data_IF_194941266013
#
_entry.id   IF_194941266013
#
_cell.length_a   1.000
_cell.length_b   1.000
_cell.length_c   1.000
_cell.angle_alpha   90.00
_cell.angle_beta   90.00
_cell.angle_gamma   90.00
#
_symmetry.space_group_name_H-M   'P 1'
#
loop_
_entity.id
_entity.type
_entity.pdbx_description
1 polymer ?
#
# COMPACT_ATOMS: atom_id res chain seq x y z
N UNK A 1 -9.41 8.06 -21.83
CA UNK A 1 -7.98 7.93 -20.78
C UNK A 1 -8.04 9.27 -19.74
N UNK A 2 -7.55 8.35 -18.69
CA UNK A 2 -7.84 9.51 -17.85
C UNK A 2 -5.99 9.73 -17.08
N UNK A 3 -5.82 11.13 -17.07
CA UNK A 3 -4.08 11.98 -17.48
C UNK A 3 -4.04 12.32 -16.11
N UNK A 4 -4.57 12.39 -14.94
CA UNK A 4 -4.20 13.43 -13.88
C UNK A 4 -3.90 11.96 -12.91
N UNK A 5 -2.79 12.62 -11.70
CA UNK A 5 -2.16 11.46 -10.78
C UNK A 5 -2.71 12.15 -9.57
N UNK A 6 -2.52 11.21 -8.86
CA UNK A 6 -3.07 11.27 -7.35
C UNK A 6 -2.36 10.89 -5.71
N UNK A 7 -1.70 10.11 -6.64
CA UNK A 7 -0.61 9.41 -5.80
C UNK A 7 0.41 10.49 -4.43
N UNK A 8 0.69 9.90 -3.66
CA UNK A 8 1.68 10.41 -3.12
C UNK A 8 2.86 11.44 -3.86
N UNK A 9 2.86 12.56 -3.48
CA UNK A 9 4.03 13.73 -3.98
C UNK A 9 5.55 13.44 -3.44
N UNK A 10 6.43 12.41 -3.73
CA UNK A 10 7.55 12.79 -3.83
C UNK A 10 8.43 13.50 -4.52
N UNK A 11 9.20 14.41 -3.85
CA UNK A 11 10.09 14.78 -4.97
C UNK A 11 9.75 15.52 -6.30
N UNK A 12 8.37 15.95 -6.19
CA UNK A 12 7.89 16.47 -7.48
C UNK A 12 6.80 15.40 -8.71
N UNK A 13 7.11 14.11 -8.03
CA UNK A 13 6.48 12.94 -8.78
C UNK A 13 5.47 12.24 -8.04
N UNK A 14 4.45 12.12 -8.68
CA UNK A 14 3.83 11.02 -7.88
C UNK A 14 3.86 10.07 -7.64
N UNK A 15 3.24 8.97 -6.36
CA UNK A 15 4.09 7.46 -6.83
C UNK A 15 3.17 6.84 -8.16
N UNK A 16 1.81 6.93 -8.09
CA UNK A 16 0.95 6.72 -9.22
C UNK A 16 1.35 6.68 -10.84
N UNK A 17 2.31 7.86 -10.75
CA UNK A 17 2.92 8.54 -12.18
C UNK A 17 3.90 7.52 -12.20
N UNK A 18 5.05 7.50 -11.44
CA UNK A 18 6.26 6.51 -11.00
C UNK A 18 5.47 5.05 -11.82
N UNK A 19 4.73 4.84 -10.94
CA UNK A 19 4.20 3.16 -11.17
C UNK A 19 3.90 3.18 -12.66
N UNK A 20 2.63 4.27 -13.57
CA UNK A 20 2.65 4.57 -14.95
C UNK A 20 3.70 4.26 -15.79
N UNK A 21 5.25 4.67 -15.33
CA UNK A 21 6.05 4.56 -16.10
C UNK A 21 6.09 2.99 -16.12
N UNK A 22 5.94 2.03 -15.57
CA UNK A 22 6.36 0.64 -15.59
C UNK A 22 4.68 -0.17 -16.21
N UNK A 23 3.79 0.58 -16.28
CA UNK A 23 2.56 0.10 -17.52
C UNK A 23 2.06 1.18 -18.34
N UNK A 24 3.06 2.13 -19.16
CA UNK A 24 2.70 3.13 -19.92
C UNK A 24 1.54 2.43 -21.14
N UNK A 25 1.45 1.13 -21.38
CA UNK A 25 0.11 1.14 -22.51
C UNK A 25 -0.96 1.25 -21.69
N UNK A 26 -1.59 2.23 -22.02
CA UNK A 26 -2.96 2.57 -21.63
C UNK A 26 -4.21 1.63 -22.05
N UNK A 27 -4.17 0.19 -22.93
CA UNK A 27 -4.84 -0.61 -22.96
C UNK A 27 -4.77 -1.92 -22.40
N UNK A 28 -3.69 -1.88 -21.81
CA UNK A 28 -3.21 -3.16 -20.91
C UNK A 28 -4.08 -2.48 -19.62
N UNK A 29 -4.66 -3.36 -18.82
CA UNK A 29 -6.10 -3.49 -17.85
C UNK A 29 -5.32 -4.74 -16.58
N UNK A 30 -4.51 -4.30 -15.49
CA UNK A 30 -4.06 -5.40 -14.88
C UNK A 30 -4.73 -5.07 -13.38
N UNK A 31 -4.56 -5.81 -11.97
CA UNK A 31 -4.60 -5.67 -10.84
C UNK A 31 -3.55 -4.94 -10.08
N UNK A 32 -4.34 -4.21 -9.26
CA UNK A 32 -3.17 -3.46 -8.27
C UNK A 32 -4.11 -3.76 -6.99
N UNK A 33 -3.32 -3.96 -5.88
CA UNK A 33 -3.21 -3.94 -4.40
C UNK A 33 -3.15 -2.68 -4.11
N UNK A 34 -3.96 -2.03 -3.68
CA UNK A 34 -3.86 -0.47 -2.15
C UNK A 34 -3.47 -1.06 -1.10
N UNK A 35 -2.48 -1.21 -0.07
CA UNK A 35 -2.34 -1.71 0.92
C UNK A 35 -2.19 -0.53 1.91
N UNK A 36 -3.19 0.43 2.52
CA UNK A 36 -3.18 1.70 3.38
C UNK A 36 -3.84 2.51 2.44
N UNK A 37 -4.57 2.55 1.99
CA UNK A 37 -5.74 3.69 1.00
C UNK A 37 -6.16 4.44 1.16
N UNK A 38 -6.21 4.71 2.73
CA UNK A 38 -6.33 5.77 3.17
C UNK A 38 -7.59 6.89 2.95
N UNK A 39 -7.09 7.78 1.12
CA UNK A 39 -8.52 8.52 1.13
C UNK A 39 -8.32 7.89 -0.69
N UNK A 40 -9.36 8.12 -1.24
CA UNK A 40 -10.17 7.12 -1.81
C UNK A 40 -9.89 8.02 -3.23
N UNK A 41 -9.41 9.47 -3.37
CA UNK A 41 -8.87 10.19 -4.92
C UNK A 41 -7.82 10.82 -4.14
N UNK A 42 -7.23 11.73 -3.18
CA UNK A 42 -6.62 12.65 -2.78
C UNK A 42 -5.41 11.71 -2.40
N UNK A 43 -3.72 11.56 -2.29
CA UNK A 43 -3.02 10.58 -1.84
C UNK A 43 -2.99 9.25 -2.63
N UNK A 44 -3.85 9.09 -3.40
CA UNK A 44 -4.32 7.26 -3.41
C UNK A 44 -3.24 6.83 -4.81
N UNK A 45 -2.69 6.37 -4.68
CA UNK A 45 -1.31 5.45 -5.23
C UNK A 45 -2.05 4.45 -6.55
N UNK A 46 -3.22 4.20 -6.50
CA UNK A 46 -4.06 3.32 -7.36
C UNK A 46 -5.22 3.98 -7.95
N UNK A 47 -5.77 5.64 -7.81
CA UNK A 47 -7.04 5.98 -8.17
C UNK A 47 -6.34 6.15 -9.67
N UNK A 48 -5.66 6.51 -10.23
CA UNK A 48 -5.01 6.57 -11.48
C UNK A 48 -5.62 5.63 -12.38
N UNK A 49 -4.68 4.34 -11.65
CA UNK A 49 -4.91 2.66 -12.41
C UNK A 49 -6.62 2.45 -12.55
N UNK A 50 -7.52 2.95 -11.70
CA UNK A 50 -9.13 2.25 -11.25
C UNK A 50 -9.58 2.93 -12.53
N UNK A 51 -9.43 4.43 -13.06
CA UNK A 51 -9.99 5.59 -13.60
C UNK A 51 -9.41 5.11 -15.35
N UNK A 52 -8.65 4.51 -15.45
CA UNK A 52 -8.10 3.58 -16.31
C UNK A 52 -8.49 2.09 -16.69
N UNK A 53 -9.45 1.86 -16.00
CA UNK A 53 -10.03 0.45 -16.15
C UNK A 53 -9.43 -0.78 -15.46
N UNK A 54 -8.59 -0.39 -14.58
CA UNK A 54 -7.58 -1.42 -14.05
C UNK A 54 -8.38 -2.26 -12.56
N UNK A 55 -8.41 -3.29 -12.25
CA UNK A 55 -9.46 -3.78 -11.10
C UNK A 55 -8.25 -3.43 -9.98
N UNK A 56 -9.08 -2.46 -8.94
CA UNK A 56 -7.96 -2.13 -7.54
C UNK A 56 -8.54 -2.24 -6.66
N UNK A 57 -7.98 -3.06 -5.94
CA UNK A 57 -8.56 -3.79 -4.62
C UNK A 57 -7.77 -2.61 -3.34
N UNK A 58 -8.77 -1.79 -2.18
CA UNK A 58 -8.22 -0.78 -1.57
C UNK A 58 -8.19 -1.58 0.18
N UNK A 59 -7.36 -1.97 0.79
CA UNK A 59 -7.35 -2.35 1.81
C UNK A 59 -6.79 -1.07 2.78
N UNK A 60 -7.96 -0.90 4.30
CA UNK A 60 -7.79 0.37 4.73
C UNK A 60 -8.11 -0.44 6.34
N UNK A 61 -7.66 -0.03 7.19
CA UNK A 61 -7.71 -0.51 8.60
C UNK A 61 -8.67 0.48 9.26
N UNK A 62 -8.39 1.68 9.32
CA UNK A 62 -8.94 3.21 9.78
C UNK A 62 -10.78 2.85 9.06
N UNK A 63 -11.13 2.41 10.34
CA UNK A 63 -12.97 2.02 10.06
C UNK A 63 -13.88 3.49 9.71
N UNK A 64 -13.12 4.75 10.55
CA UNK A 64 -13.27 5.62 9.68
C UNK A 64 -13.64 6.37 8.43
N UNK A 65 -12.41 6.10 7.38
CA UNK A 65 -12.41 6.03 6.28
C UNK A 65 -13.13 5.46 5.34
N UNK A 66 -13.58 4.47 6.02
CA UNK A 66 -13.85 3.35 4.57
C UNK A 66 -15.74 3.61 4.48
N UNK A 67 -16.32 4.44 4.95
CA UNK A 67 -17.22 4.76 4.10
C UNK A 67 -16.76 5.81 2.62
N UNK A 68 -16.13 6.64 2.74
CA UNK A 68 -15.72 7.60 1.68
C UNK A 68 -15.06 6.56 0.73
N UNK A 69 -14.70 5.49 1.06
CA UNK A 69 -13.78 4.68 0.28
C UNK A 69 -14.39 3.83 -0.52
N UNK A 70 -15.91 3.55 0.00
CA UNK A 70 -16.89 2.68 -0.42
C UNK A 70 -17.65 3.82 -1.53
N UNK A 71 -17.46 4.85 -0.81
CA UNK A 71 -18.49 5.77 -2.12
C UNK A 71 -17.76 5.81 -3.29
N UNK A 72 -16.69 6.01 -3.83
CA UNK A 72 -15.53 6.50 -4.36
C UNK A 72 -14.65 5.05 -4.90
N UNK A 73 -14.67 4.20 -5.10
CA UNK A 73 -14.17 2.89 -4.76
C UNK A 73 -14.92 1.66 -5.02
N UNK A 74 -14.38 0.54 -5.78
CA UNK A 74 -15.47 -0.54 -5.78
C UNK A 74 -14.93 -1.46 -5.20
N UNK A 75 -13.62 -2.20 -4.57
CA UNK A 75 -13.53 -3.20 -4.06
C UNK A 75 -12.47 -2.34 -2.71
N UNK A 76 -13.15 -2.53 -1.74
CA UNK A 76 -12.57 -1.69 0.09
C UNK A 76 -12.96 -3.02 0.60
N UNK A 77 -11.78 -3.10 1.34
CA UNK A 77 -11.72 -4.01 2.38
C UNK A 77 -11.37 -3.52 3.93
N UNK A 78 -11.58 -3.22 5.08
CA UNK A 78 -11.58 -3.12 6.38
C UNK A 78 -11.14 -4.00 7.10
N UNK A 79 -9.62 -4.17 6.50
CA UNK A 79 -8.63 -4.91 7.46
C UNK A 79 -7.30 -4.20 7.75
N UNK A 80 -6.80 -4.59 9.19
CA UNK A 80 -5.34 -4.50 9.37
C UNK A 80 -4.45 -5.52 8.47
N UNK A 81 -3.47 -5.22 8.00
CA UNK A 81 -2.77 -5.95 7.40
C UNK A 81 -1.48 -6.42 7.55
N UNK A 82 -1.56 -7.69 7.84
CA UNK A 82 0.00 -8.20 8.72
C UNK A 82 0.21 -9.41 7.70
N UNK A 83 1.23 -10.10 8.82
CA UNK A 83 1.97 -11.56 8.14
C UNK A 83 0.82 -12.98 9.13
N UNK A 84 -0.41 -12.69 9.99
CA UNK A 84 -1.38 -13.42 10.59
C UNK A 84 -2.55 -13.09 10.43
N UNK A 85 -3.92 -13.68 11.00
CA UNK A 85 -5.44 -13.51 11.04
C UNK A 85 -5.47 -13.87 12.50
N UNK A 86 -6.18 -12.13 13.16
CA UNK A 86 -6.77 -12.14 14.29
C UNK A 86 -8.07 -11.58 14.03
N UNK A 87 -8.81 -12.17 14.67
CA UNK A 87 -10.12 -11.38 14.77
C UNK A 87 -10.55 -9.96 15.36
N UNK A 88 -9.23 -9.00 16.45
CA UNK A 88 -10.08 -7.98 16.45
C UNK A 88 -8.22 -7.60 17.29
N UNK A 89 -7.39 -6.31 16.33
CA UNK A 89 -6.68 -5.86 17.11
C UNK A 89 -6.98 -4.10 17.45
N UNK A 90 -5.72 -3.63 18.26
CA UNK A 90 -5.91 -2.44 18.92
C UNK A 90 -4.88 -1.92 17.48
N UNK A 91 -5.73 -0.63 17.00
CA UNK A 91 -5.27 0.58 15.84
C UNK A 91 -5.39 1.89 16.13
N UNK A 92 -4.14 2.46 15.89
CA UNK A 92 -4.26 3.66 16.46
C UNK A 92 -3.92 4.96 15.38
N UNK A 93 -5.24 5.76 15.78
CA UNK A 93 -5.41 6.36 14.81
C UNK A 93 -4.80 7.60 15.54
N UNK A 94 -3.74 8.38 14.68
CA UNK A 94 -2.70 9.75 14.95
C UNK A 94 -3.51 11.00 13.92
N UNK A 95 -4.26 11.65 14.65
CA UNK A 95 -4.52 12.99 14.20
C UNK A 95 -3.76 14.44 14.75
N UNK A 96 -2.98 14.45 13.58
CA UNK A 96 -2.34 15.82 13.51
C UNK A 96 -3.54 17.29 13.34
N UNK A 97 -3.16 18.05 14.00
CA UNK A 97 -3.75 19.45 13.51
C UNK A 97 -5.09 19.93 13.03
N UNK A 98 -5.72 18.71 13.27
CA UNK A 98 -7.54 18.68 12.72
C UNK A 98 -7.01 17.04 11.14
N UNK A 99 -6.11 17.12 10.81
CA UNK A 99 -6.20 15.93 9.72
C UNK A 99 -5.71 14.91 10.66
N UNK A 100 -6.70 13.68 9.94
CA UNK A 100 -6.41 12.47 10.63
C UNK A 100 -5.35 12.12 9.55
N UNK A 101 -4.05 12.37 10.08
CA UNK A 101 -2.50 11.68 9.57
C UNK A 101 -2.75 10.22 8.78
N UNK A 102 -2.01 10.39 7.67
CA UNK A 102 -1.32 9.30 7.25
C UNK A 102 -1.15 7.94 8.02
N UNK A 103 -0.34 8.27 9.46
CA UNK A 103 0.49 7.68 10.11
C UNK A 103 -0.60 6.72 11.34
N UNK A 104 -1.46 6.42 10.98
CA UNK A 104 -2.37 4.85 11.52
C UNK A 104 -1.52 3.89 11.40
N UNK A 105 -1.58 2.99 12.73
CA UNK A 105 -1.14 2.20 12.15
C UNK A 105 -1.21 1.07 13.70
N UNK A 106 -0.97 -0.37 13.63
CA UNK A 106 -1.15 -1.21 14.44
C UNK A 106 0.09 -0.74 15.85
N UNK A 107 1.07 -0.46 15.62
CA UNK A 107 2.39 -0.20 16.48
C UNK A 107 2.76 1.09 16.27
N UNK A 108 2.47 2.00 16.91
CA UNK A 108 3.14 3.54 16.87
C UNK A 108 4.84 3.08 16.93
N UNK A 109 5.29 3.53 15.64
CA UNK A 109 6.57 3.89 15.59
C UNK A 109 7.39 4.50 16.00
N UNK A 110 7.80 4.60 17.13
CA UNK A 110 8.97 5.87 17.80
C UNK A 110 9.89 6.62 16.73
N UNK A 111 10.47 5.50 15.61
CA UNK A 111 11.00 6.33 14.56
C UNK A 111 10.42 7.45 13.50
N UNK A 112 9.53 6.80 12.99
CA UNK A 112 8.31 7.79 12.45
C UNK A 112 7.88 9.12 13.25
N UNK A 113 7.60 9.12 14.75
CA UNK A 113 7.37 10.13 15.54
C UNK A 113 8.71 10.96 15.51
N UNK A 114 9.90 10.74 15.43
CA UNK A 114 11.17 11.87 15.35
C UNK A 114 11.28 12.73 13.92
N UNK A 115 11.19 11.61 12.90
CA UNK A 115 11.38 11.88 11.34
C UNK A 115 9.94 13.07 11.00
N UNK A 116 8.74 12.43 11.32
CA UNK A 116 7.43 13.22 11.17
C UNK A 116 7.42 14.58 12.26
N UNK A 117 7.99 14.74 13.58
CA UNK A 117 8.06 15.46 14.31
C UNK A 117 6.31 15.51 15.43
N UNK A 118 5.86 14.18 15.17
CA UNK A 118 4.55 14.40 15.60
C UNK A 118 4.68 15.07 17.33
N UNK A 119 5.71 14.77 18.48
CA UNK A 119 6.24 15.61 19.01
C UNK A 119 5.80 16.41 19.73
N UNK A 120 6.28 17.09 18.37
CA UNK A 120 6.16 18.72 18.40
C UNK A 120 4.24 19.14 18.15
N UNK A 121 3.71 18.42 17.65
CA UNK A 121 2.32 19.01 17.18
C UNK A 121 1.20 18.37 17.99
N UNK A 122 1.69 17.95 19.15
CA UNK A 122 0.20 17.19 20.57
C UNK A 122 -0.64 16.36 19.95
N UNK A 123 0.15 15.32 19.13
CA UNK A 123 -0.98 14.49 18.37
C UNK A 123 -1.88 13.83 19.15
N UNK A 124 -3.20 13.94 18.89
CA UNK A 124 -4.48 12.83 19.63
C UNK A 124 -3.98 11.51 18.92
N UNK A 125 -3.90 10.98 20.01
CA UNK A 125 -4.39 9.37 19.71
C UNK A 125 -5.60 8.36 19.71
N UNK A 126 -6.33 8.12 19.27
CA UNK A 126 -7.26 7.55 19.53
C UNK A 126 -6.85 6.19 19.23
N UNK A 127 -7.69 4.80 20.20
CA UNK A 127 -7.07 3.77 19.75
C UNK A 127 -8.85 3.18 19.30
N UNK A 128 -9.16 2.50 18.26
CA UNK A 128 -10.17 1.69 17.64
C UNK A 128 -9.85 -0.04 17.87
N UNK A 129 -10.70 -0.72 16.98
CA UNK A 129 -10.48 -1.98 17.18
C UNK A 129 -10.46 -2.69 15.63
N UNK A 130 -9.67 -3.36 15.16
CA UNK A 130 -10.34 -3.92 13.39
C UNK A 130 -9.90 -5.39 13.24
N UNK A 131 -10.37 -5.80 12.47
CA UNK A 131 -9.58 -7.48 12.12
C UNK A 131 -8.27 -6.82 11.59
N UNK A 132 -7.70 -7.83 11.73
CA UNK A 132 -6.27 -7.85 11.03
C UNK A 132 -6.29 -9.57 10.16
N UNK A 133 -6.02 -9.20 9.13
CA UNK A 133 -5.86 -10.61 8.47
C UNK A 133 -4.42 -10.33 7.23
N UNK A 134 -4.65 -11.57 6.86
CA UNK A 134 -3.08 -11.70 5.79
C UNK A 134 -4.26 -11.63 4.53
N UNK A 135 -3.19 -10.58 3.43
CA UNK A 135 -4.01 -10.72 2.11
C UNK A 135 -3.91 -12.20 1.68
N UNK A 136 -3.09 -13.31 1.51
CA UNK A 136 -3.29 -14.59 1.58
C UNK A 136 -4.91 -15.40 1.66
N UNK A 137 -5.27 -15.13 2.90
CA UNK A 137 -6.33 -14.85 3.64
C UNK A 137 -7.54 -14.00 3.05
N UNK A 138 -7.32 -13.25 2.86
CA UNK A 138 -8.52 -12.09 2.14
C UNK A 138 -8.29 -12.36 0.33
N UNK A 139 -7.40 -13.10 -0.12
CA UNK A 139 -7.85 -13.44 -1.50
C UNK A 139 -8.43 -14.47 -1.93
N UNK A 140 -7.90 -15.69 -0.58
CA UNK A 140 -8.86 -16.99 -0.83
C UNK A 140 -9.97 -16.91 -0.37
N UNK A 141 -10.74 -16.20 0.37
CA UNK A 141 -12.12 -16.19 0.81
C UNK A 141 -12.86 -14.80 0.54
N UNK A 142 -12.19 -13.90 -0.16
CA UNK A 142 -13.54 -12.57 -0.48
C UNK A 142 -12.80 -11.83 -2.43
N UNK A 143 -11.73 -12.51 -2.45
CA UNK A 143 -11.82 -12.15 -3.92
C UNK A 143 -11.32 -13.58 -4.86
N UNK A 144 -12.70 -13.70 -5.54
CA UNK A 144 -12.68 -15.10 -6.60
C UNK A 144 -11.96 -14.51 -7.50
N UNK A 145 -11.53 -15.90 -7.93
CA UNK A 145 -10.62 -16.46 -9.14
C UNK A 145 -9.21 -14.94 -9.31
N UNK A 146 -8.48 -14.28 -8.56
CA UNK A 146 -7.27 -14.00 -8.67
C UNK A 146 -5.96 -14.84 -8.62
N UNK A 147 -5.79 -14.82 -9.82
CA UNK A 147 -4.35 -15.29 -10.28
C UNK A 147 -3.15 -14.79 -10.36
N UNK A 148 -3.25 -13.18 -10.65
CA UNK A 148 -1.74 -12.86 -10.55
C UNK A 148 -2.07 -11.18 -9.77
N UNK A 149 -1.31 -10.84 -9.67
CA UNK A 149 -1.23 -9.01 -9.08
C UNK A 149 -0.29 -8.95 -10.24
N UNK A 150 -0.44 -7.63 -10.81
CA UNK A 150 0.47 -5.97 -11.16
C UNK A 150 1.16 -5.77 -10.23
N UNK A 151 0.44 -4.53 -9.66
CA UNK A 151 1.09 -4.20 -8.90
C UNK A 151 0.24 -4.34 -7.28
N UNK A 152 1.54 -3.88 -6.46
CA UNK A 152 1.32 -4.02 -4.72
C UNK A 152 2.11 -2.41 -4.43
N UNK A 153 1.05 -1.56 -3.95
CA UNK A 153 1.19 -0.54 -3.38
C UNK A 153 1.04 -0.96 -1.91
N UNK A 154 2.45 -0.81 -0.75
CA UNK A 154 2.04 -0.74 0.47
C UNK A 154 2.50 0.40 1.35
N UNK A 155 1.76 0.72 2.20
CA UNK A 155 2.38 2.55 3.28
C UNK A 155 0.89 2.13 4.05
N UNK A 156 1.55 1.67 5.40
CA UNK A 156 0.78 0.92 5.93
C UNK A 156 1.86 1.23 8.28
N UNK A 157 2.68 2.48 7.80
CA UNK A 157 3.37 2.99 8.47
C UNK A 157 3.98 2.26 9.58
N UNK A 158 5.09 1.26 9.32
CA UNK A 158 6.09 0.21 9.53
C UNK A 158 5.35 -1.36 9.89
N UNK A 159 4.39 -1.31 9.49
CA UNK A 159 3.85 -2.66 9.03
C UNK A 159 4.32 -3.56 7.90
N UNK A 160 5.37 -2.88 6.99
CA UNK A 160 5.21 -3.03 5.62
C UNK A 160 5.76 -4.70 5.41
N UNK A 161 6.81 -5.12 6.18
CA UNK A 161 7.31 -6.35 6.18
C UNK A 161 6.49 -7.50 6.40
N UNK A 162 5.44 -6.98 7.87
CA UNK A 162 4.53 -7.96 8.00
C UNK A 162 3.58 -8.43 7.08
N UNK A 163 3.33 -7.17 5.90
CA UNK A 163 2.14 -7.01 4.99
C UNK A 163 2.65 -7.94 3.83
N UNK A 164 4.25 -8.06 3.72
CA UNK A 164 4.57 -8.70 2.77
C UNK A 164 5.03 -10.19 3.07
N UNK A 165 4.90 -10.81 4.27
CA UNK A 165 5.18 -11.68 4.80
C UNK A 165 3.68 -12.62 4.70
N UNK A 166 2.57 -11.77 4.70
CA UNK A 166 1.16 -11.95 4.59
C UNK A 166 0.68 -12.72 2.96
N UNK A 167 2.04 -12.44 2.15
CA UNK A 167 1.16 -12.44 0.61
C UNK A 167 2.50 -13.77 0.36
N UNK A 168 1.81 -14.48 -0.69
CA UNK A 168 2.04 -15.52 -1.28
C UNK A 168 3.21 -15.33 -2.76
N UNK A 169 4.40 -14.41 -2.74
CA UNK A 169 4.75 -13.53 -3.56
C UNK A 169 5.56 -14.72 -4.67
N UNK A 170 5.60 -16.00 -4.42
CA UNK A 170 5.82 -17.26 -5.46
C UNK A 170 4.27 -17.14 -6.30
N UNK A 171 3.07 -17.28 -5.79
CA UNK A 171 1.86 -17.59 -6.55
C UNK A 171 0.86 -16.56 -7.04
N UNK A 172 1.12 -15.51 -6.41
CA UNK A 172 0.68 -13.93 -7.34
C UNK A 172 1.77 -12.84 -7.84
N UNK A 173 3.48 -13.17 -7.70
CA UNK A 173 3.98 -12.47 -8.31
C UNK A 173 3.81 -11.14 -8.78
N UNK A 174 3.54 -10.45 -7.62
CA UNK A 174 3.52 -9.06 -8.51
C UNK A 174 4.92 -8.73 -9.13
N UNK A 175 4.06 -7.87 -10.25
CA UNK A 175 5.28 -7.90 -11.17
C UNK A 175 6.14 -6.48 -10.57
N UNK A 176 5.36 -5.22 -10.03
CA UNK A 176 5.74 -4.50 -9.38
C UNK A 176 5.18 -4.13 -7.83
N UNK A 177 6.13 -4.11 -6.49
CA UNK A 177 5.75 -3.96 -5.79
C UNK A 177 6.58 -2.13 -5.09
N UNK A 178 5.82 -1.22 -4.62
CA UNK A 178 6.41 -0.27 -4.05
C UNK A 178 5.74 -0.01 -2.91
N UNK A 179 7.05 0.06 -1.95
CA UNK A 179 6.85 -0.09 -0.52
C UNK A 179 7.63 1.30 -0.10
N UNK A 180 6.51 1.97 1.20
CA UNK A 180 7.02 2.98 1.87
C UNK A 180 8.10 2.34 3.00
N UNK A 181 9.32 3.14 2.67
CA UNK A 181 10.44 2.63 3.71
C UNK A 181 11.36 3.68 4.69
N UNK A 182 10.16 3.97 5.22
CA UNK A 182 11.09 5.54 5.79
C UNK A 182 12.09 5.53 6.77
N UNK A 183 12.55 4.47 7.14
CA UNK A 183 13.47 4.18 8.58
C UNK A 183 14.71 3.44 7.80
N UNK A 184 14.57 3.39 6.32
CA UNK A 184 15.19 2.23 5.62
C UNK A 184 15.53 0.60 5.86
N UNK A 185 14.68 0.21 6.75
CA UNK A 185 14.59 -0.96 6.76
C UNK A 185 15.35 -1.81 6.06
N UNK A 186 16.59 -2.65 6.04
CA UNK A 186 17.42 -3.60 4.77
C UNK A 186 16.54 -5.00 5.27
N UNK A 187 15.95 -5.60 5.88
CA UNK A 187 14.88 -6.56 6.05
C UNK A 187 13.97 -6.69 4.85
N UNK A 188 13.41 -5.75 4.08
CA UNK A 188 11.88 -5.46 3.06
C UNK A 188 13.18 -5.71 1.89
N UNK A 189 14.18 -5.47 1.65
CA UNK A 189 14.79 -5.28 0.74
C UNK A 189 15.54 -6.54 0.58
N UNK A 190 16.26 -7.43 1.82
CA UNK A 190 16.79 -8.87 2.31
C UNK A 190 15.84 -9.90 1.68
N UNK A 191 14.32 -9.33 2.24
CA UNK A 191 13.18 -10.21 2.03
C UNK A 191 12.76 -10.48 0.63
N UNK A 192 12.67 -9.14 -0.11
CA UNK A 192 11.98 -9.19 -1.49
C UNK A 192 12.92 -10.06 -2.88
N UNK A 193 14.39 -9.20 -2.05
CA UNK A 193 15.54 -10.10 -3.16
C UNK A 193 15.44 -11.19 -3.02
N UNK A 194 15.54 -12.09 -2.13
CA UNK A 194 15.16 -14.00 -1.85
C UNK A 194 13.90 -14.17 -2.43
N UNK A 195 13.06 -13.58 -2.81
CA UNK A 195 12.06 -13.87 -4.23
C UNK A 195 12.58 -13.35 -5.41
N UNK A 196 13.55 -12.72 -5.77
CA UNK A 196 13.84 -12.54 -7.47
C UNK A 196 13.61 -11.31 -7.96
N UNK A 197 13.17 -9.78 -6.68
CA UNK A 197 12.89 -8.87 -6.79
C UNK A 197 14.10 -8.08 -6.88
N UNK A 198 14.07 -6.64 -7.47
CA UNK A 198 15.15 -6.37 -7.68
C UNK A 198 14.36 -4.76 -7.40
N UNK A 199 15.36 -4.15 -6.53
CA UNK A 199 14.98 -2.27 -6.52
C UNK A 199 15.39 -1.84 -7.60
N UNK A 200 14.62 -1.10 -8.46
CA UNK A 200 14.81 -0.50 -9.55
C UNK A 200 15.00 1.08 -9.16
N UNK A 201 13.71 1.43 -8.46
CA UNK A 201 14.23 3.13 -8.02
C UNK A 201 14.14 3.06 -6.48
N UNK A 202 14.12 4.29 -5.58
CA UNK A 202 13.97 4.90 -4.60
C UNK A 202 13.80 6.31 -4.75
N UNK A 203 12.69 6.94 -4.01
CA UNK A 203 12.06 8.18 -4.39
C UNK A 203 11.58 8.53 -2.80
N UNK A 204 12.24 9.37 -2.36
CA UNK A 204 12.19 9.77 -0.65
C UNK A 204 11.93 8.80 0.16
N UNK A 205 10.95 8.48 0.18
CA UNK A 205 9.94 6.79 1.22
C UNK A 205 10.06 5.95 0.65
N UNK A 206 9.66 5.98 -0.72
CA UNK A 206 9.27 5.09 -1.71
C UNK A 206 10.02 4.22 -2.22
N UNK A 207 9.96 2.86 -2.52
CA UNK A 207 11.09 1.66 -2.79
C UNK A 207 10.49 0.66 -3.73
N UNK A 208 10.55 0.69 -4.81
CA UNK A 208 10.11 0.58 -6.08
C UNK A 208 11.37 -0.59 -6.61
N UNK A 209 10.71 -1.80 -6.25
CA UNK A 209 11.13 -3.25 -6.94
C UNK A 209 10.12 -3.99 -7.78
N UNK A 210 11.09 -4.56 -8.98
CA UNK A 210 10.46 -5.16 -10.42
C UNK A 210 10.81 -7.07 -9.40
N UNK A 211 10.23 -7.46 -10.28
CA UNK A 211 10.16 -8.79 -10.56
C UNK A 211 11.21 -9.32 -11.68
N UNK A 212 12.12 -10.46 -11.42
CA UNK A 212 12.93 -11.13 -12.84
C UNK A 212 11.72 -10.98 -13.90
N UNK A 213 11.08 -11.91 -13.57
CA UNK A 213 9.70 -11.85 -15.05
C UNK A 213 9.40 -10.88 -15.74
N UNK A 214 9.01 -9.68 -15.28
CA UNK A 214 8.73 -8.47 -15.20
C UNK A 214 10.11 -7.83 -16.24
N UNK A 215 11.22 -7.88 -15.22
CA UNK A 215 12.54 -7.28 -15.70
C UNK A 215 12.55 -7.96 -17.35
N UNK A 216 12.53 -9.06 -17.41
CA UNK A 216 12.78 -9.67 -18.51
C UNK A 216 11.99 -9.30 -19.81
N UNK A 217 10.86 -8.98 -19.23
CA UNK A 217 9.61 -9.04 -20.30
C UNK A 217 9.56 -7.23 -21.14
N UNK A 218 10.62 -6.97 -20.65
CA UNK A 218 11.09 -5.21 -21.09
C UNK A 218 12.07 -5.14 -21.72
N UNK A 219 12.73 -6.40 -21.97
CA UNK A 219 13.49 -6.62 -23.15
C UNK A 219 13.66 -6.99 -24.14
#
# INVERSE_FOLDING_TARGET
MYTLFHGENQNGKCVDQVLRMYFSDYSYKGVFFDVGAFHPITISNSFHFEKNGWKCYCFEANTEGIPLLKEHRENVFNYAISNYDKDLVNFNIVLTNGWTAGFSSIVINEEYKNIFGYDQANPVVTQITVPQKKLNTIIETEIADLTKIDIISIDIEGGELDCLYGLDLIKYNPSVIVVENVTNDFSIKGYLESFGYKLDKHISYNQFYISANYAESQK
#
